data_IF_089117200889
#
_entry.id   IF_089117200889
#
_cell.length_a   1.000
_cell.length_b   1.000
_cell.length_c   1.000
_cell.angle_alpha   90.00
_cell.angle_beta   90.00
_cell.angle_gamma   90.00
#
_symmetry.space_group_name_H-M   'P 1'
#
loop_
_entity.id
_entity.type
_entity.pdbx_description
1 polymer ?
#
# COMPACT_ATOMS: atom_id res chain seq x y z
N UNK A 1 3.44 -20.09 -28.60
CA UNK A 1 3.85 -19.25 -28.35
C UNK A 1 4.16 -20.00 -26.72
N UNK A 2 5.21 -20.41 -26.18
CA UNK A 2 5.75 -20.49 -25.01
C UNK A 2 6.60 -19.11 -24.59
N UNK A 3 6.27 -18.76 -23.31
CA UNK A 3 6.86 -17.80 -22.58
C UNK A 3 7.63 -18.18 -21.46
N UNK A 4 9.01 -17.89 -21.12
CA UNK A 4 9.93 -17.91 -19.92
C UNK A 4 9.68 -16.72 -19.74
N UNK A 5 9.80 -17.20 -18.13
CA UNK A 5 9.45 -16.05 -16.79
C UNK A 5 10.22 -16.71 -15.70
N UNK A 6 10.62 -15.59 -15.35
CA UNK A 6 11.53 -15.82 -13.66
C UNK A 6 11.28 -14.65 -12.78
N UNK A 7 11.20 -15.31 -11.36
CA UNK A 7 10.79 -14.50 -10.19
C UNK A 7 12.04 -13.52 -10.15
N UNK A 8 11.59 -12.41 -9.77
CA UNK A 8 12.38 -11.46 -9.26
C UNK A 8 12.66 -11.39 -7.92
N UNK A 9 13.83 -10.91 -7.18
CA UNK A 9 14.23 -11.41 -5.89
C UNK A 9 13.27 -9.56 -5.68
N UNK A 10 12.79 -10.38 -4.10
CA UNK A 10 11.80 -9.49 -3.34
C UNK A 10 12.79 -8.24 -2.81
N UNK A 11 12.67 -7.24 -3.18
CA UNK A 11 13.44 -6.36 -2.88
C UNK A 11 12.64 -5.68 -1.29
N UNK A 12 11.73 -5.36 -1.38
CA UNK A 12 10.96 -4.90 -0.25
C UNK A 12 11.39 -5.55 1.13
N UNK A 13 11.06 -6.94 0.77
CA UNK A 13 11.35 -7.96 2.33
C UNK A 13 13.04 -7.78 2.53
N UNK A 14 13.92 -7.76 1.35
CA UNK A 14 15.55 -7.38 1.65
C UNK A 14 15.54 -6.35 2.76
N UNK A 15 14.78 -5.15 1.76
CA UNK A 15 14.90 -4.02 2.70
C UNK A 15 14.57 -3.90 4.02
N UNK A 16 13.68 -4.58 4.11
CA UNK A 16 12.93 -4.92 5.98
C UNK A 16 13.94 -5.18 6.50
N UNK A 17 14.35 -6.38 6.02
CA UNK A 17 15.57 -6.92 6.96
C UNK A 17 16.88 -5.95 7.34
N UNK A 18 16.87 -5.19 6.53
CA UNK A 18 18.24 -4.65 6.96
C UNK A 18 17.57 -3.16 7.56
N UNK A 19 16.33 -2.77 7.73
CA UNK A 19 15.89 -1.58 8.28
C UNK A 19 16.23 -1.46 9.53
N UNK A 20 16.79 0.01 9.64
CA UNK A 20 17.34 0.67 11.06
C UNK A 20 16.08 1.10 11.84
N UNK A 21 16.18 0.82 13.17
CA UNK A 21 14.76 1.55 13.98
C UNK A 21 14.35 3.02 13.67
N UNK A 22 15.55 3.95 13.03
CA UNK A 22 15.14 5.07 12.92
C UNK A 22 14.54 5.33 11.44
N UNK A 23 14.09 4.30 10.93
CA UNK A 23 13.37 4.37 9.75
C UNK A 23 12.24 3.28 9.59
N UNK A 24 11.11 4.58 9.09
CA UNK A 24 9.82 3.76 8.35
C UNK A 24 9.72 3.08 7.09
N UNK A 25 9.43 2.02 6.52
CA UNK A 25 9.05 1.38 5.66
C UNK A 25 7.60 1.45 5.12
N UNK A 26 7.29 1.94 4.47
CA UNK A 26 5.89 2.27 3.98
C UNK A 26 6.02 1.55 2.39
N UNK A 27 4.84 0.71 2.34
CA UNK A 27 4.38 -0.53 1.27
C UNK A 27 3.50 0.22 0.63
N UNK A 28 2.47 0.15 -0.61
CA UNK A 28 1.71 0.22 -1.55
C UNK A 28 1.17 -0.38 -2.48
N UNK A 29 -0.17 -0.91 -2.11
CA UNK A 29 -0.72 -2.21 -2.46
C UNK A 29 -2.05 -1.54 -3.44
N UNK A 30 -1.39 -1.77 -5.00
CA UNK A 30 -2.48 -1.18 -5.76
C UNK A 30 -3.60 -2.60 -6.09
N UNK A 31 -4.76 -2.75 -6.48
CA UNK A 31 -5.31 -4.40 -6.33
C UNK A 31 -6.64 -3.99 -6.96
N UNK A 32 -7.02 -5.48 -7.94
CA UNK A 32 -8.46 -4.67 -8.21
C UNK A 32 -9.44 -6.24 -7.33
N UNK A 33 -10.52 -5.48 -6.74
CA UNK A 33 -11.53 -6.47 -6.29
C UNK A 33 -12.30 -5.46 -5.20
N UNK A 34 -13.26 -6.18 -4.55
CA UNK A 34 -13.84 -4.85 -3.61
C UNK A 34 -13.03 -4.70 -2.04
N UNK A 35 -13.27 -4.04 -1.40
CA UNK A 35 -12.56 -2.94 -0.59
C UNK A 35 -12.26 -4.06 0.61
N UNK A 36 -12.70 -5.52 1.26
CA UNK A 36 -12.12 -6.39 1.62
C UNK A 36 -11.51 -6.86 1.74
N UNK A 37 -11.76 -7.21 0.02
CA UNK A 37 -10.48 -8.61 -0.74
C UNK A 37 -9.15 -7.35 -0.53
N UNK A 38 -9.12 -6.17 -0.82
CA UNK A 38 -8.21 -5.29 -1.31
C UNK A 38 -7.44 -5.36 0.37
N UNK A 39 -8.03 -4.89 1.32
CA UNK A 39 -7.44 -4.80 2.85
C UNK A 39 -6.72 -6.14 2.75
N UNK A 40 -7.40 -7.41 2.63
CA UNK A 40 -7.06 -8.52 3.45
C UNK A 40 -5.80 -8.96 2.50
N UNK A 41 -5.83 -9.00 1.30
CA UNK A 41 -4.46 -8.85 0.42
C UNK A 41 -3.49 -8.05 1.01
N UNK A 42 -4.04 -6.58 1.55
CA UNK A 42 -3.09 -5.32 1.77
C UNK A 42 -1.92 -6.19 3.05
N UNK A 43 -3.09 -6.60 4.38
CA UNK A 43 -2.25 -7.30 5.63
C UNK A 43 -1.23 -7.94 5.14
N UNK A 44 -2.05 -9.36 4.54
CA UNK A 44 -0.91 -10.51 4.13
C UNK A 44 0.20 -9.89 3.83
N UNK A 45 0.27 -8.63 2.91
CA UNK A 45 1.62 -7.71 2.36
C UNK A 45 2.18 -7.14 2.90
N UNK A 46 1.62 -6.56 4.11
CA UNK A 46 2.35 -5.70 5.40
C UNK A 46 2.96 -6.80 6.55
N UNK A 47 2.51 -7.75 6.53
CA UNK A 47 2.97 -8.34 7.56
C UNK A 47 3.90 -9.51 6.70
N UNK A 48 4.19 -10.23 5.66
CA UNK A 48 4.95 -11.26 4.88
C UNK A 48 5.85 -10.34 4.47
N UNK A 49 5.84 -9.19 3.90
CA UNK A 49 6.95 -7.98 3.78
C UNK A 49 7.66 -7.50 4.92
N UNK A 50 7.23 -7.36 6.03
CA UNK A 50 8.16 -6.79 7.35
C UNK A 50 7.71 -5.43 7.16
N UNK A 51 6.81 -4.95 6.74
CA UNK A 51 6.06 -3.14 6.58
C UNK A 51 5.83 -2.61 7.54
N UNK A 52 6.24 -1.15 8.06
CA UNK A 52 5.43 -0.44 9.16
C UNK A 52 3.92 -0.77 8.73
N UNK A 53 3.84 0.35 7.40
CA UNK A 53 2.70 0.65 6.84
C UNK A 53 2.49 0.01 5.59
N UNK A 54 1.05 0.28 5.49
CA UNK A 54 0.77 -0.06 3.86
C UNK A 54 -0.58 0.64 3.46
N UNK A 55 -0.51 1.10 2.45
CA UNK A 55 -1.36 2.07 1.52
C UNK A 55 -2.06 0.87 0.51
N UNK A 56 -3.55 0.85 0.76
CA UNK A 56 -4.07 -0.64 -0.23
C UNK A 56 -4.97 0.57 -0.75
N UNK A 57 -5.25 0.63 -2.15
CA UNK A 57 -5.89 1.01 -3.05
C UNK A 57 -6.21 0.52 -4.18
N UNK A 58 -8.08 0.08 -4.18
CA UNK A 58 -8.46 -0.37 -5.28
C UNK A 58 -8.42 0.40 -6.49
N UNK A 59 -7.96 -0.41 -7.71
CA UNK A 59 -7.82 0.16 -8.75
C UNK A 59 -8.92 0.12 -9.78
N UNK A 60 -9.70 -0.53 -9.62
CA UNK A 60 -10.96 -1.06 -10.52
C UNK A 60 -12.21 0.27 -11.19
N UNK A 61 -12.18 1.46 -10.25
CA UNK A 61 -13.01 2.76 -10.23
C UNK A 61 -12.64 3.77 -11.40
N UNK A 62 -13.34 4.44 -12.40
CA UNK A 62 -12.77 5.86 -13.29
C UNK A 62 -12.33 6.62 -12.24
N UNK A 63 -12.28 6.62 -11.04
CA UNK A 63 -11.98 7.91 -10.16
C UNK A 63 -10.88 7.51 -9.01
N UNK A 64 -10.53 6.68 -9.22
CA UNK A 64 -9.05 5.82 -9.00
C UNK A 64 -8.38 5.32 -9.38
N UNK A 65 -6.52 5.36 -8.87
CA UNK A 65 -5.92 4.52 -9.62
C UNK A 65 -5.03 5.27 -10.44
N UNK A 66 -4.81 4.70 -11.93
CA UNK A 66 -3.57 5.56 -12.89
C UNK A 66 -4.36 6.56 -14.04
N UNK A 67 -3.81 7.25 -14.53
CA UNK A 67 -4.36 7.90 -15.57
C UNK A 67 -5.74 9.29 -14.68
N UNK A 68 -5.76 9.07 -13.39
CA UNK A 68 -6.37 10.16 -13.01
C UNK A 68 -5.79 11.19 -11.99
N UNK A 69 -6.35 12.47 -11.58
CA UNK A 69 -5.65 13.21 -10.77
C UNK A 69 -6.30 12.84 -9.56
N UNK A 70 -7.13 12.02 -9.25
CA UNK A 70 -7.94 11.29 -7.69
C UNK A 70 -7.66 10.24 -7.46
N UNK A 71 -7.53 9.62 -6.05
CA UNK A 71 -7.42 8.78 -5.68
C UNK A 71 -8.00 8.02 -4.42
N UNK A 72 -8.57 7.23 -4.03
CA UNK A 72 -8.52 6.64 -2.50
C UNK A 72 -7.82 5.45 -2.41
N UNK A 73 -7.20 5.40 -0.57
CA UNK A 73 -6.60 4.57 -0.13
C UNK A 73 -7.45 4.06 1.39
N UNK A 74 -6.81 3.17 1.38
CA UNK A 74 -7.24 2.24 3.04
C UNK A 74 -5.75 2.17 3.64
N UNK A 75 -5.02 3.01 4.63
CA UNK A 75 -4.00 3.22 5.08
C UNK A 75 -3.76 2.35 6.39
N UNK A 76 -2.84 1.04 6.85
CA UNK A 76 -3.13 0.43 7.61
C UNK A 76 -1.47 0.11 8.35
N UNK A 77 -1.02 0.51 9.32
CA UNK A 77 0.32 0.22 10.41
C UNK A 77 -0.06 -0.95 10.71
N UNK A 78 1.39 -1.44 10.98
CA UNK A 78 1.16 -3.18 11.54
C UNK A 78 1.18 -2.88 12.95
N UNK A 79 0.88 -2.34 13.72
CA UNK A 79 -0.21 -1.74 15.16
C UNK A 79 -1.51 -1.87 15.10
N UNK A 80 -1.97 -2.13 14.00
CA UNK A 80 -3.34 -2.56 14.04
C UNK A 80 -4.50 -1.19 13.70
N UNK A 81 -3.46 -0.04 13.71
CA UNK A 81 -4.46 1.07 12.92
C UNK A 81 -4.84 1.32 11.72
N UNK A 82 -5.56 1.70 11.34
CA UNK A 82 -6.68 1.77 9.86
C UNK A 82 -7.50 2.78 9.77
N UNK A 83 -7.09 3.55 8.35
CA UNK A 83 -7.45 4.62 7.91
C UNK A 83 -8.34 5.03 7.18
N UNK A 84 -9.51 4.66 6.28
CA UNK A 84 -9.80 4.72 5.16
C UNK A 84 -10.10 5.99 4.63
N UNK A 85 -9.93 6.71 3.41
CA UNK A 85 -9.78 8.11 2.99
C UNK A 85 -11.13 7.99 2.28
N UNK A 86 -11.39 9.01 2.07
CA UNK A 86 -12.13 9.79 0.54
C UNK A 86 -11.85 9.96 -0.39
N UNK A 87 -12.36 9.59 -1.88
CA UNK A 87 -11.86 10.33 -3.10
C UNK A 87 -11.35 11.26 -2.96
N UNK A 88 -10.05 11.27 -3.31
CA UNK A 88 -9.51 13.06 -2.79
C UNK A 88 -8.32 13.13 -4.12
N UNK A 89 -7.57 14.40 -3.78
CA UNK A 89 -6.64 14.51 -4.92
C UNK A 89 -5.90 13.83 -4.42
N UNK A 90 -4.38 13.38 -5.30
CA UNK A 90 -3.75 12.41 -5.18
C UNK A 90 -2.67 13.20 -4.37
N UNK A 91 -2.24 14.41 -4.57
CA UNK A 91 -1.38 15.50 -3.45
C UNK A 91 -2.07 15.58 -2.03
N UNK A 92 -3.77 15.54 -1.64
CA UNK A 92 -3.91 15.57 -0.39
C UNK A 92 -4.15 13.96 0.11
N UNK A 93 -4.53 13.21 -0.55
CA UNK A 93 -3.96 11.79 -0.33
C UNK A 93 -2.36 11.58 0.29
N UNK A 94 -1.64 12.22 -0.26
CA UNK A 94 0.16 12.17 0.06
C UNK A 94 -0.28 12.82 1.54
N UNK A 95 -0.44 14.07 1.73
CA UNK A 95 -0.36 14.63 3.21
C UNK A 95 -1.53 13.48 4.08
N UNK A 96 -2.62 13.13 4.02
CA UNK A 96 -3.02 12.26 4.68
C UNK A 96 -2.30 11.30 5.06
N UNK A 97 -1.05 10.40 4.63
CA UNK A 97 -0.95 9.32 4.65
C UNK A 97 0.34 9.65 5.31
N UNK A 98 1.24 10.88 4.94
CA UNK A 98 2.51 11.45 6.02
C UNK A 98 1.35 11.53 7.22
N UNK A 99 0.06 12.49 7.63
CA UNK A 99 -0.05 12.53 9.27
C UNK A 99 -0.52 11.15 9.59
N UNK A 100 -0.84 10.34 8.88
CA UNK A 100 -1.23 8.90 9.36
C UNK A 100 -0.26 8.25 9.93
N UNK A 101 1.03 8.61 9.34
CA UNK A 101 2.48 8.10 10.10
C UNK A 101 3.00 9.17 11.09
N UNK A 102 2.80 9.94 11.24
CA UNK A 102 3.25 11.07 12.86
C UNK A 102 2.65 10.24 13.58
N UNK A 103 1.35 9.87 14.04
CA UNK A 103 0.30 9.22 14.88
C UNK A 103 0.64 7.81 15.91
#
# INVERSE_FOLDING_TARGET
LNLQLEYIPDIVADLASRKRLDQILVGFAAQTGDEEEVIAAAKEKLARKGLDAIAANAVNSLQTGFGTDTNQATFIHKNGHRQSTPICSKLELAHRLFDFLQS
#
